data_IF_757952190175
#
_entry.id   IF_757952190175
#
_cell.length_a   1.000
_cell.length_b   1.000
_cell.length_c   1.000
_cell.angle_alpha   90.00
_cell.angle_beta   90.00
_cell.angle_gamma   90.00
#
_symmetry.space_group_name_H-M   'P 1'
#
loop_
_entity.id
_entity.type
_entity.pdbx_description
1 polymer ?
#
# COMPACT_ATOMS: atom_id res chain seq x y z
N UNK A 1 -6.38 -51.17 -9.35
CA UNK A 1 -5.86 -50.45 -10.19
C UNK A 1 -5.76 -49.41 -9.06
N UNK A 2 -4.73 -49.06 -8.11
CA UNK A 2 -4.60 -48.05 -7.40
C UNK A 2 -4.76 -46.74 -7.71
N UNK A 3 -5.41 -45.89 -7.55
CA UNK A 3 -5.17 -44.59 -8.00
C UNK A 3 -3.88 -44.04 -7.37
N UNK A 4 -2.78 -42.90 -7.93
CA UNK A 4 -1.92 -42.51 -7.52
C UNK A 4 -2.51 -41.38 -6.83
N UNK A 5 -1.80 -40.90 -5.74
CA UNK A 5 -2.32 -39.81 -5.36
C UNK A 5 -1.26 -38.31 -5.71
N UNK A 6 -2.21 -38.01 -7.17
CA UNK A 6 -1.66 -36.40 -7.27
C UNK A 6 -0.87 -35.67 -6.50
N UNK A 7 0.51 -35.71 -7.02
CA UNK A 7 1.26 -34.82 -6.31
C UNK A 7 1.42 -33.46 -6.25
N UNK A 8 0.91 -32.80 -5.19
CA UNK A 8 0.54 -31.22 -4.52
C UNK A 8 1.05 -30.42 -5.02
N UNK A 9 2.84 -31.13 -6.13
CA UNK A 9 3.98 -29.99 -6.57
C UNK A 9 3.76 -29.70 -8.20
N UNK A 10 2.82 -30.34 -8.62
CA UNK A 10 2.57 -30.32 -10.39
C UNK A 10 2.42 -28.86 -10.83
N UNK A 11 1.43 -28.40 -10.25
CA UNK A 11 0.70 -26.48 -10.49
C UNK A 11 1.96 -25.37 -9.83
N UNK A 12 3.06 -25.54 -9.20
CA UNK A 12 3.62 -23.98 -9.25
C UNK A 12 3.88 -23.28 -10.45
N UNK A 13 3.32 -22.53 -10.66
CA UNK A 13 3.28 -21.54 -11.82
C UNK A 13 4.64 -20.99 -11.99
N UNK A 14 5.87 -20.87 -12.87
CA UNK A 14 6.89 -20.43 -13.22
C UNK A 14 7.06 -19.16 -12.00
N UNK A 15 7.99 -19.10 -11.37
CA UNK A 15 8.32 -18.00 -10.98
C UNK A 15 8.39 -16.45 -11.66
N UNK A 16 7.51 -15.91 -11.01
CA UNK A 16 7.48 -14.53 -12.22
C UNK A 16 7.97 -13.18 -11.86
N UNK A 17 9.23 -13.40 -10.65
CA UNK A 17 9.52 -12.57 -9.75
C UNK A 17 11.29 -12.62 -10.68
N UNK A 18 12.05 -13.42 -11.42
CA UNK A 18 13.18 -13.15 -12.28
C UNK A 18 14.15 -13.83 -11.16
N UNK A 19 14.16 -14.10 -10.18
CA UNK A 19 14.83 -14.15 -8.86
C UNK A 19 14.74 -15.15 -7.70
N UNK A 20 15.65 -15.81 -7.13
CA UNK A 20 15.09 -17.13 -6.48
C UNK A 20 13.95 -17.04 -5.36
N UNK A 21 12.88 -17.40 -4.98
CA UNK A 21 12.25 -17.28 -4.02
C UNK A 21 11.71 -18.45 -3.08
N UNK A 22 12.13 -18.00 -1.66
CA UNK A 22 11.06 -19.65 -0.91
C UNK A 22 10.49 -20.07 -1.41
N UNK A 23 10.16 -22.15 -1.15
CA UNK A 23 9.42 -22.30 -1.63
C UNK A 23 7.77 -21.83 -0.86
N UNK A 24 6.54 -21.68 -2.42
CA UNK A 24 5.85 -21.15 -1.57
C UNK A 24 4.82 -21.60 -0.95
N UNK A 25 4.13 -21.40 0.09
CA UNK A 25 2.85 -21.80 0.68
C UNK A 25 1.78 -21.74 0.32
N UNK A 26 0.78 -22.39 0.11
CA UNK A 26 -0.64 -22.51 -0.03
C UNK A 26 -1.29 -21.39 0.84
N UNK A 27 -1.81 -20.15 0.22
CA UNK A 27 -2.26 -18.76 1.15
C UNK A 27 -4.13 -19.36 0.65
N UNK A 28 -4.60 -20.17 1.77
CA UNK A 28 -6.31 -20.33 1.42
C UNK A 28 -7.14 -19.29 2.10
N UNK A 29 -8.32 -19.60 1.59
CA UNK A 29 -9.52 -18.23 2.53
C UNK A 29 -10.01 -18.60 3.81
N UNK A 30 -9.63 -20.29 4.43
CA UNK A 30 -9.55 -20.05 5.90
C UNK A 30 -8.05 -20.45 7.08
N UNK A 31 -7.04 -19.82 5.79
CA UNK A 31 -5.75 -19.13 6.79
C UNK A 31 -5.67 -17.76 6.39
N UNK A 32 -6.33 -16.59 6.42
CA UNK A 32 -5.66 -15.53 5.90
C UNK A 32 -4.63 -15.01 6.93
N UNK A 33 -3.73 -14.07 6.08
CA UNK A 33 -2.02 -13.99 6.32
C UNK A 33 -2.44 -12.63 6.98
N UNK A 34 -2.00 -12.40 8.22
CA UNK A 34 -1.93 -11.24 8.94
C UNK A 34 -0.54 -10.07 8.65
N UNK A 35 -1.21 -8.93 7.94
CA UNK A 35 -0.28 -8.26 7.60
C UNK A 35 0.58 -7.20 8.27
N UNK A 36 0.22 -7.56 9.70
CA UNK A 36 0.56 -6.75 11.04
C UNK A 36 2.01 -7.71 11.48
N UNK A 37 2.29 -8.56 10.87
CA UNK A 37 4.06 -8.89 10.85
C UNK A 37 4.57 -8.76 10.67
N UNK A 38 5.94 -8.28 11.60
CA UNK A 38 6.92 -7.38 11.52
C UNK A 38 8.12 -8.34 10.64
N UNK A 39 8.84 -7.16 9.83
CA UNK A 39 9.83 -7.56 8.98
C UNK A 39 9.68 -8.36 7.31
N UNK A 40 8.53 -8.60 6.93
CA UNK A 40 7.62 -9.41 6.86
C UNK A 40 7.38 -8.83 4.84
N UNK A 41 7.77 -9.31 3.80
CA UNK A 41 7.03 -9.17 2.46
C UNK A 41 6.77 -10.63 2.15
N UNK A 42 5.54 -10.24 1.79
CA UNK A 42 4.75 -11.54 0.84
C UNK A 42 4.61 -11.18 -0.21
N UNK A 43 5.33 -12.34 -1.34
CA UNK A 43 5.15 -12.17 -2.68
C UNK A 43 4.00 -13.49 -3.44
N UNK A 44 3.49 -12.97 -3.79
CA UNK A 44 2.45 -13.63 -4.77
C UNK A 44 2.87 -14.76 -5.91
N UNK A 45 3.32 -15.53 -5.73
CA UNK A 45 3.79 -16.26 -6.70
C UNK A 45 3.14 -16.50 -7.83
N UNK A 46 1.72 -17.17 -7.20
CA UNK A 46 0.04 -17.61 -8.19
C UNK A 46 -0.92 -17.01 -7.28
N UNK A 47 -1.90 -17.23 -8.57
CA UNK A 47 -3.29 -17.11 -8.04
C UNK A 47 -3.26 -15.63 -7.56
N UNK A 48 -4.76 -15.02 -6.53
CA UNK A 48 -4.86 -14.09 -6.27
C UNK A 48 -5.31 -13.32 -4.50
N UNK A 49 -4.86 -11.94 -4.14
CA UNK A 49 -5.00 -12.19 -2.89
C UNK A 49 -6.14 -10.86 -2.83
N UNK A 50 -7.17 -11.02 -1.99
CA UNK A 50 -8.17 -10.09 -1.37
C UNK A 50 -7.53 -9.33 -0.35
N UNK A 51 -7.41 -8.28 0.03
CA UNK A 51 -6.67 -7.50 1.00
C UNK A 51 -7.94 -6.91 1.65
N UNK A 52 -8.13 -7.35 2.81
CA UNK A 52 -9.36 -6.73 3.96
C UNK A 52 -8.85 -6.04 5.01
N UNK A 53 -9.69 -4.73 5.29
CA UNK A 53 -9.35 -4.28 6.58
C UNK A 53 -10.55 -4.93 7.40
N UNK A 54 -10.38 -5.37 8.48
CA UNK A 54 -11.02 -6.52 9.64
C UNK A 54 -11.05 -5.57 10.92
N UNK A 55 -12.15 -5.76 11.48
CA UNK A 55 -12.26 -5.02 13.47
C UNK A 55 -11.88 -5.97 13.79
N UNK A 56 -11.08 -5.85 14.65
CA UNK A 56 -10.46 -6.82 16.12
C UNK A 56 -11.30 -6.86 17.19
N UNK A 57 -12.49 -7.48 18.22
CA UNK A 57 -12.44 -7.50 19.38
C UNK A 57 -12.00 -9.07 20.22
N UNK A 58 -11.47 -8.59 21.50
CA UNK A 58 -11.28 -9.75 22.07
C UNK A 58 -9.94 -10.76 21.53
N UNK A 59 -9.02 -10.30 20.64
CA UNK A 59 -8.22 -11.07 19.58
C UNK A 59 -8.97 -12.45 18.61
N UNK A 60 -10.49 -11.82 18.31
CA UNK A 60 -11.01 -12.23 17.11
C UNK A 60 -12.09 -11.05 16.06
N UNK A 61 -11.71 -11.54 15.35
CA UNK A 61 -12.30 -11.07 14.07
C UNK A 61 -13.84 -10.81 14.23
N UNK A 62 -14.49 -9.27 14.32
CA UNK A 62 -15.78 -9.33 14.44
C UNK A 62 -16.08 -8.22 13.04
N UNK A 63 -17.49 -8.70 12.69
CA UNK A 63 -18.32 -7.79 11.82
C UNK A 63 -17.52 -8.16 10.08
N UNK A 64 -18.01 -7.17 9.60
CA UNK A 64 -17.82 -7.48 7.78
C UNK A 64 -16.20 -7.20 7.69
N UNK A 65 -16.00 -7.79 6.63
CA UNK A 65 -14.76 -7.61 6.40
C UNK A 65 -14.87 -6.24 5.33
N UNK A 66 -13.95 -5.29 4.77
CA UNK A 66 -14.11 -3.95 4.17
C UNK A 66 -13.20 -4.68 3.27
N UNK A 67 -13.20 -4.80 1.97
CA UNK A 67 -12.14 -4.87 0.39
C UNK A 67 -11.38 -3.71 0.49
N UNK A 68 -10.16 -3.44 0.72
CA UNK A 68 -9.26 -2.66 0.16
C UNK A 68 -8.69 -2.84 -0.66
N UNK A 69 -8.10 -3.38 -1.83
CA UNK A 69 -7.79 -3.69 -2.80
C UNK A 69 -7.41 -5.50 -3.30
N UNK A 70 -6.85 -5.53 -4.63
CA UNK A 70 -6.21 -7.23 -5.19
C UNK A 70 -5.48 -7.28 -5.90
N UNK A 71 -4.73 -7.80 -4.90
CA UNK A 71 -3.34 -7.91 -5.49
C UNK A 71 -3.07 -9.21 -6.37
N UNK A 72 -2.17 -9.54 -7.38
CA UNK A 72 -2.26 -11.03 -8.25
C UNK A 72 -0.68 -11.35 -8.19
N UNK A 73 -0.60 -12.41 -8.68
CA UNK A 73 0.64 -12.89 -8.96
C UNK A 73 1.68 -12.08 -9.97
N UNK A 74 2.85 -11.91 -9.42
CA UNK A 74 3.90 -10.68 -9.50
C UNK A 74 3.85 -10.11 -8.79
N UNK A 75 3.18 -10.05 -8.09
CA UNK A 75 3.34 -8.20 -6.69
C UNK A 75 3.50 -8.43 -5.47
N UNK A 76 3.59 -8.02 -4.55
CA UNK A 76 4.29 -8.63 -3.19
C UNK A 76 3.13 -7.17 -2.36
N UNK A 77 3.23 -7.73 -1.09
CA UNK A 77 2.47 -7.45 -0.31
C UNK A 77 3.33 -6.84 1.33
N UNK A 78 3.64 -5.77 1.81
CA UNK A 78 4.00 -5.56 2.75
C UNK A 78 3.96 -5.08 4.22
N UNK A 79 4.60 -5.49 5.27
CA UNK A 79 4.54 -5.39 6.43
C UNK A 79 3.76 -4.39 6.77
N UNK A 80 3.06 -4.23 7.46
CA UNK A 80 1.98 -2.64 7.87
C UNK A 80 2.23 -2.48 9.79
N UNK A 81 2.93 -1.57 10.58
CA UNK A 81 2.75 -1.70 11.52
C UNK A 81 1.69 -1.10 12.00
N UNK A 82 0.40 -1.96 13.00
CA UNK A 82 -0.27 -1.57 13.31
C UNK A 82 -0.68 -1.52 14.85
N UNK A 83 0.36 -1.18 15.51
CA UNK A 83 0.57 -1.19 17.05
C UNK A 83 -0.06 -0.23 17.30
N UNK A 84 -0.33 1.27 16.60
CA UNK A 84 -1.31 2.23 16.69
C UNK A 84 -3.03 2.00 16.94
N UNK A 85 -3.23 1.08 16.28
CA UNK A 85 -4.51 0.70 16.18
C UNK A 85 -5.32 -0.41 17.54
N UNK A 86 -4.24 -0.50 18.54
CA UNK A 86 -4.65 -0.83 19.82
C UNK A 86 -5.71 -2.30 19.59
N UNK A 87 -5.08 -3.51 19.08
CA UNK A 87 -6.88 -4.23 18.65
C UNK A 87 -7.55 -4.25 18.52
N UNK A 88 -7.76 -3.05 18.00
CA UNK A 88 -9.04 -2.69 16.97
C UNK A 88 -9.08 -3.08 15.56
N UNK A 89 -8.29 -2.93 15.03
CA UNK A 89 -7.98 -3.37 13.36
C UNK A 89 -6.87 -4.31 13.28
N UNK A 90 -7.40 -5.33 11.90
CA UNK A 90 -6.26 -6.12 11.01
C UNK A 90 -6.15 -5.63 10.19
N UNK A 91 -5.33 -6.30 8.96
CA UNK A 91 -5.40 -5.95 7.97
C UNK A 91 -4.96 -7.34 7.29
N UNK A 92 -5.49 -8.08 6.74
CA UNK A 92 -5.41 -9.44 6.09
C UNK A 92 -5.43 -9.53 5.06
N UNK A 93 -5.11 -10.81 4.64
CA UNK A 93 -4.71 -10.97 3.05
C UNK A 93 -4.95 -12.52 2.77
N UNK A 94 -6.20 -12.68 1.91
CA UNK A 94 -7.11 -13.80 2.12
C UNK A 94 -6.63 -14.29 0.21
N UNK A 95 -6.27 -15.75 0.70
CA UNK A 95 -6.24 -16.08 -1.03
C UNK A 95 -7.22 -16.45 -2.01
N UNK A 96 -7.65 -16.62 -2.36
CA UNK A 96 -8.98 -17.05 -3.48
C UNK A 96 -8.19 -18.02 -4.47
N UNK A 97 -8.88 -19.07 -4.30
CA UNK A 97 -8.47 -20.49 -5.09
C UNK A 97 -7.11 -20.51 -5.39
N UNK A 98 -6.36 -21.46 -5.34
CA UNK A 98 -4.66 -22.27 -5.99
C UNK A 98 -3.62 -20.61 -6.08
N UNK A 99 -3.95 -19.95 -4.69
CA UNK A 99 -3.04 -19.06 -4.23
C UNK A 99 -2.06 -19.20 -3.89
N UNK A 100 -0.56 -19.15 -3.88
CA UNK A 100 0.52 -19.40 -3.63
C UNK A 100 1.65 -18.38 -2.92
N UNK A 101 1.67 -17.90 -2.35
CA UNK A 101 2.49 -17.06 -1.22
C UNK A 101 4.15 -17.68 -1.21
N UNK A 102 5.29 -16.87 -1.28
CA UNK A 102 6.50 -16.92 -0.61
C UNK A 102 6.82 -15.81 0.07
N UNK A 103 7.24 -15.83 0.82
CA UNK A 103 7.77 -14.68 2.19
C UNK A 103 9.30 -14.67 2.76
N UNK A 104 9.78 -13.55 2.08
CA UNK A 104 11.11 -12.95 2.63
C UNK A 104 11.02 -11.87 3.34
N UNK A 105 12.24 -11.73 3.92
CA UNK A 105 12.51 -10.59 5.00
C UNK A 105 12.45 -9.37 4.72
N UNK A 106 12.24 -8.42 4.76
CA UNK A 106 12.39 -7.08 4.40
C UNK A 106 14.19 -6.83 4.23
N UNK A 107 15.34 -7.58 5.08
CA UNK A 107 16.30 -7.36 4.44
C UNK A 107 16.88 -7.83 3.15
N UNK A 108 16.18 -8.91 3.01
CA UNK A 108 16.35 -9.50 2.10
C UNK A 108 15.89 -8.52 0.67
N UNK A 109 15.04 -7.95 0.73
CA UNK A 109 14.11 -7.20 0.19
C UNK A 109 15.09 -6.04 -0.53
N UNK A 110 15.74 -5.54 0.93
CA UNK A 110 16.86 -4.29 0.67
C UNK A 110 17.46 -4.93 -0.20
N UNK A 111 18.35 -6.14 -0.29
CA UNK A 111 19.27 -6.71 -0.86
C UNK A 111 18.80 -6.90 -2.61
N UNK A 112 17.60 -6.93 -2.83
CA UNK A 112 17.04 -7.20 -4.01
C UNK A 112 16.90 -5.35 -4.73
N UNK A 113 16.71 -4.88 -3.98
CA UNK A 113 16.67 -3.21 -4.13
C UNK A 113 17.94 -2.72 -4.90
N UNK A 114 19.47 -3.14 -4.28
CA UNK A 114 20.52 -3.36 -4.19
C UNK A 114 21.04 -3.96 -5.84
N UNK A 115 20.80 -4.85 -5.55
CA UNK A 115 21.29 -5.81 -7.09
C UNK A 115 20.98 -5.37 -8.12
N UNK A 116 21.47 -4.90 -9.41
CA UNK A 116 21.62 -4.58 -10.39
C UNK A 116 20.67 -5.14 -11.09
N UNK A 117 20.53 -6.71 -11.14
CA UNK A 117 19.68 -7.67 -11.70
C UNK A 117 18.49 -7.89 -11.52
N UNK A 118 18.19 -7.12 -10.18
CA UNK A 118 16.80 -7.32 -9.28
C UNK A 118 16.26 -6.51 -9.13
N UNK A 119 17.04 -5.11 -9.10
CA UNK A 119 16.47 -3.81 -8.38
C UNK A 119 14.96 -3.16 -9.24
N UNK A 120 15.12 -3.81 -10.97
CA UNK A 120 13.64 -2.99 -11.16
C UNK A 120 12.64 -3.83 -11.12
N UNK A 121 12.27 -5.16 -10.76
CA UNK A 121 11.45 -5.93 -10.52
C UNK A 121 11.06 -5.20 -8.90
N UNK A 122 12.05 -5.44 -7.68
CA UNK A 122 11.98 -5.07 -6.75
C UNK A 122 11.26 -3.71 -6.56
N UNK A 123 11.74 -2.95 -7.37
CA UNK A 123 11.11 -1.59 -7.41
C UNK A 123 9.79 -1.16 -7.22
N UNK A 124 9.41 -2.23 -9.03
CA UNK A 124 7.80 -2.57 -9.06
C UNK A 124 6.97 -3.69 -8.36
N UNK A 125 7.64 -4.30 -7.31
CA UNK A 125 6.92 -4.69 -6.22
C UNK A 125 6.49 -3.61 -5.41
N UNK A 126 7.56 -2.20 -4.83
CA UNK A 126 7.40 -1.62 -4.12
C UNK A 126 5.99 -0.67 -4.78
N UNK A 127 6.21 -0.37 -6.11
CA UNK A 127 5.55 0.97 -6.48
C UNK A 127 3.86 0.34 -6.12
N UNK A 128 4.14 -1.18 -6.45
CA UNK A 128 2.49 -1.98 -6.89
C UNK A 128 1.93 -1.91 -5.53
N UNK A 129 2.43 -2.14 -5.15
CA UNK A 129 1.93 -2.04 -3.65
C UNK A 129 1.54 -0.78 -2.75
N UNK A 130 2.13 0.27 -3.27
CA UNK A 130 1.79 1.68 -2.79
C UNK A 130 0.85 2.21 -3.47
N UNK A 131 0.76 1.63 -4.31
CA UNK A 131 -0.51 1.95 -5.46
C UNK A 131 -1.71 1.32 -4.80
N UNK A 132 -1.59 -0.09 -5.08
CA UNK A 132 -2.78 -0.76 -4.41
C UNK A 132 -3.27 -0.03 -3.13
N UNK A 133 -2.10 0.23 -1.80
CA UNK A 133 -2.97 0.68 -0.36
C UNK A 133 -3.40 2.61 -1.30
N UNK A 134 -2.80 3.15 -1.99
CA UNK A 134 -3.39 4.51 -2.17
C UNK A 134 -4.94 4.37 -3.32
N UNK A 135 -5.24 3.47 -3.94
CA UNK A 135 -6.23 3.17 -4.79
C UNK A 135 -7.45 2.61 -3.46
N UNK A 136 -7.16 2.03 -2.61
CA UNK A 136 -8.42 1.68 -1.76
C UNK A 136 -8.97 3.45 -0.40
N UNK A 137 -8.21 3.98 -1.01
CA UNK A 137 -8.52 5.39 -0.43
C UNK A 137 -9.55 6.15 -1.68
N UNK A 138 -10.84 5.36 -1.08
CA UNK A 138 -11.31 6.40 -1.97
C UNK A 138 -12.01 7.71 -1.94
N UNK A 139 -11.36 8.18 -2.40
CA UNK A 139 -11.66 10.24 -2.97
C UNK A 139 -12.40 10.20 -4.19
N UNK A 140 -13.82 9.99 -4.04
CA UNK A 140 -14.63 10.57 -5.03
C UNK A 140 -14.64 12.06 -5.74
N UNK A 141 -13.53 12.67 -5.16
CA UNK A 141 -13.35 13.80 -5.94
C UNK A 141 -12.10 13.63 -7.20
N UNK A 142 -12.53 13.00 -8.34
CA UNK A 142 -12.33 13.41 -9.45
C UNK A 142 -12.00 14.88 -9.56
N UNK A 143 -10.23 15.43 -8.79
CA UNK A 143 -10.37 16.22 -9.67
C UNK A 143 -9.42 16.86 -10.61
N UNK A 144 -10.99 17.39 -11.34
CA UNK A 144 -10.95 17.76 -12.68
C UNK A 144 -9.92 19.03 -12.84
N UNK A 145 -8.91 19.53 -11.74
CA UNK A 145 -8.10 20.45 -11.88
C UNK A 145 -7.03 19.79 -11.20
N UNK A 146 -6.11 19.60 -11.59
CA UNK A 146 -4.60 19.56 -10.96
C UNK A 146 -3.49 20.37 -11.31
N UNK A 147 -2.57 20.35 -10.92
CA UNK A 147 -1.11 20.92 -11.46
C UNK A 147 -0.11 19.42 -11.26
N UNK A 148 0.07 18.92 -12.54
CA UNK A 148 0.72 17.42 -12.69
C UNK A 148 2.27 17.66 -12.31
N UNK A 149 2.39 16.86 -11.40
CA UNK A 149 3.76 16.74 -10.94
C UNK A 149 4.81 16.07 -11.84
N UNK A 150 5.60 15.93 -12.45
CA UNK A 150 6.52 15.75 -13.57
C UNK A 150 8.03 15.13 -12.47
N UNK A 151 8.07 14.14 -12.28
CA UNK A 151 9.72 13.19 -12.41
C UNK A 151 10.81 14.58 -12.53
N UNK A 152 11.35 14.33 -11.30
CA UNK A 152 12.55 15.39 -10.90
C UNK A 152 12.56 16.56 -11.30
N UNK A 153 11.34 17.18 -11.18
CA UNK A 153 11.11 18.62 -11.68
C UNK A 153 10.79 19.35 -10.15
N UNK A 154 11.26 20.42 -10.22
CA UNK A 154 10.20 21.45 -9.11
C UNK A 154 8.94 21.85 -9.93
N UNK A 155 7.83 22.25 -8.93
CA UNK A 155 6.85 21.95 -9.75
C UNK A 155 5.95 23.02 -8.72
N UNK A 156 5.68 24.45 -9.25
CA UNK A 156 5.11 25.66 -8.55
C UNK A 156 3.67 25.36 -8.28
N UNK A 157 3.06 25.32 -6.97
CA UNK A 157 1.53 24.89 -6.90
C UNK A 157 1.18 25.91 -6.31
N UNK A 158 0.02 26.96 -6.78
CA UNK A 158 -0.18 27.94 -6.38
C UNK A 158 -1.14 28.35 -4.92
N UNK A 159 -1.54 28.46 -4.10
CA UNK A 159 -2.39 28.42 -2.74
C UNK A 159 -3.58 28.06 -3.21
N UNK A 160 -4.16 26.55 -2.38
CA UNK A 160 -5.51 26.34 -2.59
C UNK A 160 -5.68 25.66 -3.75
N UNK A 161 -4.50 25.08 -4.65
CA UNK A 161 -4.19 24.13 -5.65
C UNK A 161 -3.85 22.75 -5.18
N UNK A 162 -4.16 21.58 -6.03
CA UNK A 162 -3.37 20.71 -5.54
C UNK A 162 -2.92 19.87 -6.89
N UNK A 163 -2.36 19.22 -6.16
CA UNK A 163 -0.54 18.51 -7.45
C UNK A 163 -0.85 17.35 -6.93
N UNK A 164 -0.47 16.35 -7.88
CA UNK A 164 -0.60 14.45 -8.15
C UNK A 164 0.03 14.21 -9.69
N UNK A 165 0.64 13.09 -9.63
CA UNK A 165 1.36 12.38 -10.25
C UNK A 165 -0.05 12.07 -11.83
N UNK A 166 0.52 12.05 -12.81
CA UNK A 166 -0.35 11.18 -14.05
C UNK A 166 -0.51 10.16 -13.69
N UNK A 167 0.67 9.45 -13.37
CA UNK A 167 0.56 7.64 -13.55
C UNK A 167 2.05 7.28 -12.23
N UNK A 168 1.97 6.27 -11.92
CA UNK A 168 2.75 5.74 -11.52
C UNK A 168 3.39 6.31 -9.97
N UNK A 169 4.20 6.01 -8.94
CA UNK A 169 4.37 6.36 -8.09
C UNK A 169 5.97 7.70 -8.03
N UNK A 170 5.67 9.01 -7.20
CA UNK A 170 6.29 9.98 -6.94
C UNK A 170 6.55 9.69 -5.76
N UNK A 171 7.33 10.55 -5.50
CA UNK A 171 8.25 10.16 -3.90
C UNK A 171 8.15 12.03 -4.06
N UNK A 172 7.56 12.49 -2.93
CA UNK A 172 7.09 14.23 -3.06
C UNK A 172 7.81 14.73 -1.87
N UNK A 173 8.54 15.90 -1.95
CA UNK A 173 9.11 16.87 -0.85
C UNK A 173 8.36 17.85 -0.98
N UNK A 174 7.96 18.43 -0.01
CA UNK A 174 7.23 20.08 -0.32
C UNK A 174 8.85 20.73 0.28
N UNK A 175 9.57 21.56 -1.00
CA UNK A 175 10.77 22.47 -1.03
C UNK A 175 10.84 23.71 -0.51
N UNK A 176 9.15 24.43 -0.83
CA UNK A 176 8.75 25.66 -0.33
C UNK A 176 7.41 25.58 0.50
N UNK A 177 6.82 25.89 1.36
CA UNK A 177 5.34 26.22 1.41
C UNK A 177 4.90 25.17 2.19
N UNK A 178 3.72 25.07 2.32
CA UNK A 178 2.89 23.61 3.03
C UNK A 178 1.51 23.50 2.41
N UNK A 179 1.61 22.06 2.52
CA UNK A 179 1.37 21.29 1.66
C UNK A 179 0.57 19.69 2.91
N UNK A 180 -0.91 19.62 2.11
CA UNK A 180 -1.37 18.37 3.04
C UNK A 180 -1.61 17.28 2.67
N UNK A 181 -1.61 16.00 2.90
CA UNK A 181 -1.84 14.74 2.13
C UNK A 181 -3.31 14.81 1.71
N UNK A 182 -4.06 14.33 0.72
CA UNK A 182 -5.71 14.67 0.48
C UNK A 182 -6.10 15.54 1.07
N UNK A 183 -5.67 16.78 0.75
CA UNK A 183 -6.02 17.73 1.88
C UNK A 183 -6.96 17.73 3.50
N UNK A 184 -6.46 16.71 4.07
CA UNK A 184 -6.46 16.46 5.73
C UNK A 184 -5.78 17.15 6.07
N UNK A 185 -6.32 18.19 7.23
CA UNK A 185 -5.09 18.54 8.24
C UNK A 185 -5.04 18.15 9.60
N UNK A 186 -5.69 16.85 9.73
CA UNK A 186 -5.50 15.93 10.69
C UNK A 186 -4.12 15.34 10.58
N UNK A 187 -3.24 15.05 9.30
CA UNK A 187 -1.83 14.84 8.84
C UNK A 187 -0.98 15.67 8.78
N UNK A 188 0.13 15.26 9.79
CA UNK A 188 1.19 16.46 10.21
C UNK A 188 1.63 16.92 8.43
N UNK A 189 1.99 18.65 8.84
CA UNK A 189 2.69 18.90 7.70
C UNK A 189 3.84 18.30 6.84
N UNK A 190 4.48 18.50 6.03
CA UNK A 190 5.66 17.85 5.48
C UNK A 190 6.66 18.72 6.02
N UNK A 191 7.59 18.17 6.57
CA UNK A 191 8.82 19.14 6.61
C UNK A 191 9.68 18.96 4.76
N UNK A 192 10.63 19.68 4.91
CA UNK A 192 11.49 20.12 3.87
C UNK A 192 12.30 18.28 3.36
N UNK A 193 12.59 18.11 4.29
CA UNK A 193 12.79 16.92 4.65
C UNK A 193 12.66 15.50 4.41
N UNK A 194 10.48 15.59 4.59
CA UNK A 194 9.86 14.46 3.89
C UNK A 194 9.69 14.30 3.38
N UNK A 195 9.47 12.83 2.60
CA UNK A 195 9.51 12.25 1.51
C UNK A 195 7.87 11.34 1.85
N UNK A 196 6.60 11.77 1.09
CA UNK A 196 5.41 11.06 1.16
C UNK A 196 5.20 10.31 -0.68
N UNK A 197 5.07 9.44 -0.95
CA UNK A 197 4.98 8.41 -2.23
C UNK A 197 3.24 8.86 -2.09
N UNK A 198 3.39 9.62 -3.56
CA UNK A 198 2.13 9.84 -4.30
C UNK A 198 1.87 9.53 -5.67
N UNK A 199 0.60 9.13 -5.67
CA UNK A 199 0.23 8.36 -6.55
C UNK A 199 -1.04 8.96 -7.65
N UNK A 200 -1.06 8.64 -9.16
CA UNK A 200 -2.67 9.35 -9.12
C UNK A 200 -4.33 9.16 -8.84
N UNK A 201 -4.27 8.03 -7.61
CA UNK A 201 -5.45 8.50 -6.74
C UNK A 201 -5.14 9.17 -5.47
N UNK A 202 -3.82 9.83 -5.32
CA UNK A 202 -3.76 10.65 -4.18
C UNK A 202 -3.32 11.78 -4.53
N UNK A 203 -3.52 12.88 -3.50
CA UNK A 203 -2.83 14.18 -4.17
C UNK A 203 -2.19 14.89 -2.83
N UNK A 204 -1.69 16.25 -3.04
CA UNK A 204 -1.17 17.30 -1.67
C UNK A 204 -1.85 18.57 -2.47
N UNK A 205 -2.41 18.98 -1.55
CA UNK A 205 -3.38 20.25 -1.34
C UNK A 205 -2.40 21.27 -0.67
N UNK A 206 -2.08 22.59 -1.61
CA UNK A 206 -1.01 23.61 -0.97
C UNK A 206 -2.04 24.28 -0.35
N UNK A 207 -1.77 24.73 0.68
CA UNK A 207 -2.47 25.94 1.78
C UNK A 207 -1.50 27.23 1.56
N UNK A 208 -0.28 27.47 0.67
CA UNK A 208 -0.14 28.95 0.31
C UNK A 208 1.03 28.46 -0.91
N UNK A 209 0.98 29.17 -1.36
CA UNK A 209 2.44 29.33 -2.77
C UNK A 209 3.41 28.33 -2.72
N UNK A 210 3.52 26.83 -2.84
CA UNK A 210 4.65 25.95 -2.30
C UNK A 210 5.23 25.56 -3.42
N UNK A 211 6.45 24.71 -3.78
CA UNK A 211 7.24 24.30 -4.23
C UNK A 211 7.45 23.08 -3.90
N UNK A 212 6.84 22.07 -4.70
CA UNK A 212 6.61 20.51 -4.45
C UNK A 212 7.83 19.80 -5.75
N UNK A 213 8.71 18.94 -4.56
CA UNK A 213 9.72 18.70 -5.98
C UNK A 213 9.46 16.97 -5.97
N UNK A 214 9.69 16.31 -6.76
CA UNK A 214 8.98 14.37 -7.12
C UNK A 214 10.38 13.57 -7.63
N UNK A 215 10.27 12.58 -7.14
CA UNK A 215 11.31 11.85 -7.46
C UNK A 215 10.44 10.44 -8.07
N UNK A 216 11.10 9.51 -8.60
CA UNK A 216 10.76 8.25 -9.26
C UNK A 216 11.41 7.24 -8.11
N UNK A 217 10.66 6.34 -7.68
CA UNK A 217 11.34 5.11 -6.89
C UNK A 217 12.27 5.26 -7.21
N UNK A 218 12.79 4.73 -8.22
CA UNK A 218 14.17 4.31 -9.07
C UNK A 218 15.45 5.52 -8.57
N UNK A 219 15.02 6.60 -8.79
CA UNK A 219 16.18 7.85 -7.87
C UNK A 219 15.61 7.99 -6.50
N UNK A 220 14.53 7.70 -6.14
CA UNK A 220 14.53 7.91 -4.34
C UNK A 220 15.43 7.17 -3.65
N UNK A 221 15.09 5.90 -4.26
CA UNK A 221 16.04 4.55 -3.48
C UNK A 221 17.65 4.40 -3.09
N UNK A 222 18.08 5.55 -4.24
CA UNK A 222 19.39 5.94 -4.19
C UNK A 222 19.84 7.13 -3.24
N UNK A 223 19.63 7.73 -2.83
CA UNK A 223 19.23 8.63 -2.21
C UNK A 223 18.79 8.97 -0.29
N UNK A 224 17.51 8.30 -0.27
CA UNK A 224 16.95 8.62 0.63
C UNK A 224 16.09 7.36 1.14
N UNK A 225 15.68 6.27 0.38
CA UNK A 225 14.85 5.13 1.19
C UNK A 225 15.20 4.64 2.62
N UNK A 226 14.02 4.63 3.31
CA UNK A 226 14.05 4.20 4.51
C UNK A 226 12.39 3.50 4.87
N UNK A 227 12.36 2.56 5.69
CA UNK A 227 11.23 1.61 6.06
C UNK A 227 10.24 2.58 6.67
N UNK A 228 11.17 3.57 7.11
CA UNK A 228 10.03 4.52 8.38
C UNK A 228 9.30 5.48 7.24
N UNK A 229 9.73 5.50 5.95
CA UNK A 229 9.25 6.59 5.09
C UNK A 229 7.49 6.25 4.43
N UNK A 230 8.32 4.97 4.10
CA UNK A 230 6.67 3.92 3.81
C UNK A 230 5.97 3.74 5.12
N UNK A 231 6.23 3.51 6.12
CA UNK A 231 5.17 2.80 7.54
C UNK A 231 4.62 4.13 7.58
N UNK A 232 5.30 5.35 7.45
CA UNK A 232 4.70 6.38 7.71
C UNK A 232 3.34 6.96 6.91
N UNK A 233 3.89 7.20 5.22
CA UNK A 233 2.47 6.43 4.20
C UNK A 233 1.68 5.33 4.70
N UNK A 234 2.15 4.47 5.22
CA UNK A 234 0.96 3.25 5.60
C UNK A 234 0.17 3.35 6.39
N UNK A 235 0.92 3.74 7.43
CA UNK A 235 -0.06 4.79 8.80
C UNK A 235 -1.24 5.93 8.34
N UNK A 236 -0.79 6.75 7.37
CA UNK A 236 -1.27 7.94 7.00
C UNK A 236 -2.72 7.08 6.02
N UNK A 237 -2.62 6.28 5.04
CA UNK A 237 -3.48 5.23 4.25
C UNK A 237 -4.24 4.68 5.34
N UNK A 238 -4.21 4.35 6.40
CA UNK A 238 -4.81 3.03 7.73
C UNK A 238 -5.50 4.89 8.41
N UNK A 239 -4.77 5.50 8.52
CA UNK A 239 -5.84 6.74 9.04
C UNK A 239 -7.07 7.13 8.52
N UNK A 240 -6.74 7.67 7.44
CA UNK A 240 -8.29 7.65 6.40
C UNK A 240 -8.88 6.16 6.56
N UNK A 241 -8.11 4.98 5.92
CA UNK A 241 -9.32 3.99 5.97
C UNK A 241 -10.39 4.11 7.42
N UNK A 242 -9.47 4.17 8.54
CA UNK A 242 -9.99 4.35 9.58
C UNK A 242 -11.32 5.24 10.15
N UNK A 243 -11.28 6.74 9.44
CA UNK A 243 -12.23 7.81 9.65
C UNK A 243 -13.08 7.62 8.60
N UNK A 244 -12.86 6.77 7.87
CA UNK A 244 -13.88 6.25 6.51
C UNK A 244 -14.55 5.52 6.69
N UNK A 245 -13.85 4.50 7.57
CA UNK A 245 -15.05 3.22 8.17
C UNK A 245 -16.03 3.62 8.89
N UNK A 246 -15.38 4.46 9.92
CA UNK A 246 -16.13 4.77 11.33
C UNK A 246 -17.40 5.40 11.25
N UNK A 247 -17.17 6.84 10.38
CA UNK A 247 -18.17 7.59 9.54
C UNK A 247 -19.41 6.84 8.82
N UNK A 248 -18.80 5.35 8.11
CA UNK A 248 -19.94 5.06 7.29
C UNK A 248 -20.68 4.22 8.46
N UNK A 249 -19.97 3.53 9.64
CA UNK A 249 -20.67 2.78 10.87
C UNK A 249 -21.43 3.57 11.01
N UNK A 250 -21.70 5.27 11.51
CA UNK A 250 -21.72 6.12 12.04
C UNK A 250 -22.99 6.45 11.10
N UNK A 251 -23.48 6.21 10.23
CA UNK A 251 -24.10 6.55 9.08
C UNK A 251 -25.20 5.31 9.05
N UNK A 252 -24.67 4.05 9.08
CA UNK A 252 -25.36 3.50 8.80
C UNK A 252 -26.40 2.90 10.14
N UNK A 253 -25.78 3.29 11.49
CA UNK A 253 -26.12 3.19 12.86
C UNK A 253 -27.62 4.12 12.92
N UNK A 254 -27.49 5.31 12.16
CA UNK A 254 -28.26 6.27 11.95
C UNK A 254 -29.32 6.18 11.49
N UNK A 255 -29.32 5.14 10.13
CA UNK A 255 -30.09 4.84 8.78
C UNK A 255 -30.86 3.62 9.97
N UNK A 256 -30.20 2.60 10.73
CA UNK A 256 -31.24 1.72 11.55
C UNK A 256 -32.43 2.52 12.48
N UNK A 257 -31.41 3.72 13.00
CA UNK A 257 -32.78 4.16 14.48
C UNK A 257 -34.10 5.01 13.77
N UNK A 258 -33.53 5.49 12.57
CA UNK A 258 -35.21 5.62 11.33
C UNK A 258 -35.98 4.70 11.05
N UNK A 259 -35.65 3.40 10.71
CA UNK A 259 -36.78 2.90 10.85
C UNK A 259 -37.35 2.44 11.74
#
# INVERSE_FOLDING_TARGET
MASNPTNPQEHIAENPFGFDVPPPQHAGSNTPLSLNTADTVWLIVSGIVDIFAVRIAHGRVVGPRHHLFRARAGQALFSLDLSHYADEIDIIAVGVNNTFVSTISRQHFDELIQDEQHQSTALDLLDGWIQGLSYSIEGEVALRQYIPLEPEQATNVPEGQVTRPRRGVLWTRVQQGIAHFLGRTEFPLFSEDDYIPITADTWLQCNQDSVIYALPTQTFVKQSFSWQILNNFQRMILDCMMWDTLDALEQDAQRLKYR
#
